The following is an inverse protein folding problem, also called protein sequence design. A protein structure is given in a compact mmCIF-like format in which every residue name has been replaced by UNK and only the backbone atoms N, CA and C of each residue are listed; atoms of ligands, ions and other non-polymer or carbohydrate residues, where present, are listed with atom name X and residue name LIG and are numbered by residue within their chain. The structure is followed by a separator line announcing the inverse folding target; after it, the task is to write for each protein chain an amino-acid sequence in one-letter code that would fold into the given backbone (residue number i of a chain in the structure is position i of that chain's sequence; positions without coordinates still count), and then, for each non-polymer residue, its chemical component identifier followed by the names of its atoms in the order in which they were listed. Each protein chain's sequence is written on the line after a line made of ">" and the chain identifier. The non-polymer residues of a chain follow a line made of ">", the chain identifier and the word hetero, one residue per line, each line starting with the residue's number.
data_IF_212743492823
#
_entry.id   IF_212743492823
#
_cell.length_a   1.000
_cell.length_b   1.000
_cell.length_c   1.000
_cell.angle_alpha   90.00
_cell.angle_beta   90.00
_cell.angle_gamma   90.00
#
_symmetry.space_group_name_H-M   'P 1'
#
loop_
_entity.id
_entity.type
_entity.pdbx_description
1 polymer ?
#
# COMPACT_ATOMS: atom_id res chain seq x y z
N UNK A 1 -19.42 -33.86 70.28
CA UNK A 1 -20.07 -35.35 69.97
C UNK A 1 -20.75 -34.67 68.49
N UNK A 2 -20.65 -35.97 67.78
CA UNK A 2 -19.97 -36.68 66.79
C UNK A 2 -19.86 -36.43 65.52
N UNK A 3 -19.02 -37.03 64.57
CA UNK A 3 -19.76 -37.22 63.09
C UNK A 3 -20.06 -38.48 63.00
N UNK A 4 -20.83 -38.89 61.88
CA UNK A 4 -20.40 -39.59 61.06
C UNK A 4 -20.39 -39.61 59.41
N UNK A 5 -19.49 -40.39 59.00
CA UNK A 5 -19.18 -40.44 57.28
C UNK A 5 -19.99 -41.43 56.62
N UNK A 6 -20.43 -41.19 55.51
CA UNK A 6 -21.15 -42.11 54.52
C UNK A 6 -20.03 -41.64 52.93
N UNK A 7 -19.16 -42.27 52.57
CA UNK A 7 -18.72 -43.40 51.64
C UNK A 7 -19.56 -43.54 50.58
N UNK A 8 -18.50 -43.19 49.51
CA UNK A 8 -18.39 -43.97 48.21
C UNK A 8 -19.51 -44.58 47.08
N UNK A 9 -19.24 -44.19 45.82
CA UNK A 9 -18.96 -45.15 44.80
C UNK A 9 -18.83 -44.00 43.87
N UNK A 10 -17.74 -44.07 42.60
CA UNK A 10 -17.82 -45.15 42.15
C UNK A 10 -17.81 -45.29 40.25
N UNK A 11 -17.17 -44.71 39.52
CA UNK A 11 -17.00 -45.25 38.04
C UNK A 11 -15.98 -44.47 37.73
N UNK A 12 -14.97 -45.69 37.68
CA UNK A 12 -13.89 -45.14 35.82
C UNK A 12 -14.41 -44.96 34.30
N UNK A 13 -14.24 -43.55 34.25
CA UNK A 13 -15.07 -43.80 32.39
C UNK A 13 -13.35 -43.34 32.13
N UNK A 14 -13.21 -44.23 31.14
CA UNK A 14 -12.48 -44.78 29.97
C UNK A 14 -13.02 -43.93 28.99
N UNK A 15 -12.31 -43.29 28.18
CA UNK A 15 -12.74 -42.09 27.18
C UNK A 15 -11.67 -41.74 26.38
N UNK A 16 -11.67 -42.09 24.86
CA UNK A 16 -10.42 -41.83 23.87
C UNK A 16 -10.25 -40.91 23.87
N UNK A 17 -9.41 -40.25 23.77
CA UNK A 17 -8.66 -38.89 23.97
C UNK A 17 -8.47 -38.85 21.94
N UNK A 18 -9.31 -38.47 21.19
CA UNK A 18 -9.43 -38.43 20.15
C UNK A 18 -8.20 -37.78 19.37
N UNK A 19 -6.98 -37.97 18.89
CA UNK A 19 -6.37 -37.24 18.28
C UNK A 19 -7.01 -35.97 17.21
N UNK A 20 -7.59 -35.14 17.48
CA UNK A 20 -7.70 -34.19 16.37
C UNK A 20 -6.73 -33.90 15.85
N UNK A 21 -6.12 -34.63 14.45
CA UNK A 21 -5.29 -34.57 12.86
C UNK A 21 -5.81 -32.72 12.78
N UNK A 22 -4.88 -31.66 13.18
CA UNK A 22 -5.18 -30.30 12.72
C UNK A 22 -4.66 -30.61 11.31
N UNK A 23 -5.20 -30.44 10.64
CA UNK A 23 -5.33 -30.02 9.24
C UNK A 23 -4.20 -28.49 8.87
N UNK A 24 -3.02 -29.02 8.88
CA UNK A 24 -2.95 -28.13 7.96
C UNK A 24 -2.99 -27.59 6.88
N UNK A 25 -3.69 -26.70 6.79
CA UNK A 25 -4.09 -25.31 6.07
C UNK A 25 -2.98 -24.98 5.31
N UNK A 26 -2.15 -26.26 3.92
CA UNK A 26 -1.18 -25.14 3.45
C UNK A 26 -1.78 -24.06 2.61
N UNK A 27 -1.87 -22.74 3.05
CA UNK A 27 -2.50 -21.50 2.47
C UNK A 27 -1.58 -21.58 1.23
N UNK A 28 -1.89 -22.29 -0.04
CA UNK A 28 -1.12 -21.98 -1.32
C UNK A 28 -1.61 -20.31 -1.06
N UNK A 29 -0.17 -19.54 -1.20
CA UNK A 29 -0.07 -18.20 -0.91
C UNK A 29 -0.35 -18.05 -2.57
N UNK A 30 -1.49 -17.98 -3.36
CA UNK A 30 -2.13 -17.30 -4.43
C UNK A 30 -1.81 -15.84 -4.25
N UNK A 31 -1.28 -15.15 -5.61
CA UNK A 31 -1.55 -13.96 -5.97
C UNK A 31 -2.62 -13.21 -5.36
N UNK A 32 -2.26 -11.94 -4.47
CA UNK A 32 -3.46 -11.29 -3.59
C UNK A 32 -4.06 -10.43 -4.81
N UNK A 33 -5.47 -10.77 -5.67
CA UNK A 33 -5.54 -10.18 -6.45
C UNK A 33 -6.46 -9.01 -6.06
N UNK A 34 -6.64 -8.03 -6.37
CA UNK A 34 -7.38 -6.69 -6.18
C UNK A 34 -8.68 -7.08 -7.21
N UNK A 35 -9.69 -7.05 -6.83
CA UNK A 35 -11.15 -7.31 -7.98
C UNK A 35 -11.52 -6.10 -7.68
N UNK A 36 -11.37 -5.48 -7.40
CA UNK A 36 -12.49 -4.18 -7.12
C UNK A 36 -11.88 -2.95 -8.11
N UNK A 37 -10.74 -3.30 -8.96
CA UNK A 37 -10.04 -2.24 -9.70
C UNK A 37 -9.26 -2.98 -10.63
N UNK A 38 -9.21 -2.12 -12.41
CA UNK A 38 -8.53 -2.64 -13.45
C UNK A 38 -7.27 -1.63 -13.55
N UNK A 39 -6.04 -2.01 -13.54
CA UNK A 39 -5.03 -1.42 -13.98
C UNK A 39 -5.58 0.07 -14.53
N UNK A 40 -6.01 0.24 -15.12
CA UNK A 40 -6.58 1.52 -16.01
C UNK A 40 -7.24 2.62 -14.88
N UNK A 41 -7.95 1.73 -13.65
CA UNK A 41 -9.11 1.92 -13.08
C UNK A 41 -8.19 2.90 -11.56
N UNK A 42 -7.01 1.39 -11.04
CA UNK A 42 -6.49 1.78 -10.29
C UNK A 42 -5.30 3.22 -10.56
N UNK A 43 -4.70 3.65 -11.55
CA UNK A 43 -4.03 4.22 -11.57
C UNK A 43 -5.04 5.93 -11.51
N UNK A 44 -6.12 5.94 -11.91
CA UNK A 44 -7.13 7.03 -12.20
C UNK A 44 -7.19 7.36 -10.72
N UNK A 45 -7.88 6.86 -9.89
CA UNK A 45 -7.86 6.67 -8.05
C UNK A 45 -6.16 7.12 -7.36
N UNK A 46 -4.75 6.39 -7.42
CA UNK A 46 -3.95 6.56 -7.51
C UNK A 46 -3.86 8.35 -7.65
N UNK A 47 -4.35 8.87 -8.99
CA UNK A 47 -3.62 10.10 -9.71
C UNK A 47 -4.81 10.91 -8.47
N UNK A 48 -5.78 10.89 -8.79
CA UNK A 48 -7.00 11.39 -7.47
C UNK A 48 -6.28 12.00 -6.09
N UNK A 49 -6.07 10.48 -5.70
CA UNK A 49 -5.49 10.67 -4.11
C UNK A 49 -4.45 11.67 -4.54
N UNK A 50 -2.89 11.86 -5.31
CA UNK A 50 -2.50 12.70 -5.24
C UNK A 50 -3.00 13.98 -5.19
N UNK A 51 -3.85 14.27 -6.31
CA UNK A 51 -4.29 15.68 -6.52
C UNK A 51 -4.88 16.41 -5.26
N UNK A 52 -6.14 15.09 -4.48
CA UNK A 52 -6.17 15.50 -2.94
C UNK A 52 -5.08 15.51 -1.73
N UNK A 53 -4.31 15.16 -2.48
CA UNK A 53 -3.21 14.98 -0.89
C UNK A 53 -2.53 16.83 -1.05
N UNK A 54 -2.01 16.88 -2.72
CA UNK A 54 -1.51 18.10 -2.54
C UNK A 54 -2.20 19.82 -2.87
N UNK A 55 -3.16 19.71 -2.92
CA UNK A 55 -4.13 20.58 -3.61
C UNK A 55 -4.02 21.19 -1.75
N UNK A 56 -4.55 20.96 -0.76
CA UNK A 56 -4.24 21.88 0.45
C UNK A 56 -3.15 22.77 0.89
N UNK A 57 -1.96 21.83 0.08
CA UNK A 57 -0.81 22.04 0.74
C UNK A 57 -0.61 23.53 0.14
N UNK A 58 -0.54 24.70 1.21
CA UNK A 58 -0.16 26.33 0.80
C UNK A 58 1.56 26.42 0.43
N UNK A 59 1.72 27.00 -0.64
CA UNK A 59 3.31 27.24 -1.48
C UNK A 59 3.67 25.84 -1.98
N UNK A 60 3.31 25.04 -2.30
CA UNK A 60 3.44 23.82 -3.05
C UNK A 60 4.13 23.81 -4.30
N UNK A 61 5.49 23.61 -4.45
CA UNK A 61 6.83 24.22 -4.86
C UNK A 61 7.00 23.47 -6.32
N UNK A 62 5.57 22.18 -6.49
CA UNK A 62 5.25 21.39 -7.39
C UNK A 62 6.50 20.39 -7.63
N UNK A 63 6.35 19.59 -8.19
CA UNK A 63 7.05 17.85 -8.33
C UNK A 63 7.65 18.16 -9.38
N UNK A 64 9.26 17.71 -9.34
CA UNK A 64 10.02 17.40 -10.79
C UNK A 64 9.66 16.51 -11.58
N UNK A 65 9.03 15.85 -11.52
CA UNK A 65 9.03 14.27 -11.93
C UNK A 65 7.79 13.25 -11.49
N UNK A 66 7.31 12.65 -11.99
CA UNK A 66 6.53 11.61 -11.84
C UNK A 66 7.14 10.33 -12.63
N UNK A 67 7.27 8.89 -12.17
CA UNK A 67 6.81 7.64 -12.51
C UNK A 67 5.89 6.54 -12.46
N UNK A 68 5.57 6.19 -13.67
CA UNK A 68 4.43 5.07 -13.85
C UNK A 68 5.08 4.34 -13.63
N UNK A 69 4.55 3.22 -12.68
CA UNK A 69 5.32 1.77 -12.61
C UNK A 69 4.35 0.74 -13.17
N UNK A 70 4.40 -0.17 -13.90
CA UNK A 70 3.57 -1.25 -14.45
C UNK A 70 4.29 -2.33 -14.35
N UNK A 71 4.27 -3.22 -13.92
CA UNK A 71 5.08 -4.40 -13.59
C UNK A 71 4.26 -5.68 -13.38
N UNK A 72 4.44 -7.05 -13.82
CA UNK A 72 4.04 -7.95 -13.98
C UNK A 72 4.00 -8.91 -12.85
N UNK A 73 2.51 -8.65 -12.28
CA UNK A 73 1.36 -9.62 -11.04
C UNK A 73 2.92 -11.16 -10.74
N UNK A 74 3.78 -11.24 -9.86
CA UNK A 74 4.26 -12.21 -9.67
C UNK A 74 3.82 -12.94 -8.73
N UNK A 75 3.92 -14.21 -7.85
CA UNK A 75 3.14 -14.96 -7.01
C UNK A 75 4.73 -16.07 -6.52
N UNK A 76 3.97 -17.06 -5.90
CA UNK A 76 4.67 -17.60 -5.27
C UNK A 76 6.34 -17.39 -4.15
N UNK A 77 6.84 -18.46 -3.36
CA UNK A 77 7.62 -17.86 -2.39
C UNK A 77 8.78 -17.21 -2.90
N UNK A 78 9.08 -17.34 -4.34
CA UNK A 78 10.13 -16.77 -5.15
C UNK A 78 10.27 -15.64 -5.44
N UNK A 79 8.52 -15.53 -6.03
CA UNK A 79 7.86 -14.23 -7.30
C UNK A 79 8.55 -15.06 -8.72
N UNK A 80 8.46 -16.27 -8.51
CA UNK A 80 9.34 -16.77 -10.29
C UNK A 80 8.14 -17.18 -11.24
N UNK A 81 6.48 -17.51 -10.47
CA UNK A 81 5.47 -17.12 -11.42
C UNK A 81 4.62 -15.64 -11.36
N UNK A 82 4.54 -15.49 -12.96
CA UNK A 82 3.39 -14.47 -13.36
C UNK A 82 2.18 -14.84 -13.48
N UNK A 83 1.42 -14.48 -12.61
CA UNK A 83 -0.05 -14.74 -12.94
C UNK A 83 -0.54 -13.77 -14.29
N UNK A 84 -1.02 -14.52 -15.74
CA UNK A 84 -1.29 -13.36 -16.35
C UNK A 84 -2.79 -12.98 -16.59
N UNK A 85 -2.52 -12.32 -16.96
CA UNK A 85 -4.00 -10.94 -17.04
C UNK A 85 -3.97 -10.55 -16.03
N UNK A 86 -2.72 -10.03 -14.83
CA UNK A 86 -2.53 -9.11 -13.93
C UNK A 86 -1.81 -8.25 -13.91
N UNK A 87 -1.23 -7.40 -13.50
CA UNK A 87 -0.26 -6.08 -13.56
C UNK A 87 -0.46 -5.72 -12.10
N UNK A 88 0.97 -5.45 -11.53
CA UNK A 88 0.85 -4.58 -10.52
C UNK A 88 1.41 -3.00 -10.77
N UNK A 89 0.34 -1.83 -10.55
CA UNK A 89 0.64 -0.50 -10.94
C UNK A 89 0.86 0.24 -9.77
N UNK A 90 1.90 1.04 -10.08
CA UNK A 90 2.10 2.41 -8.81
C UNK A 90 2.70 3.73 -9.19
N UNK A 91 2.31 4.68 -8.58
CA UNK A 91 2.78 6.07 -8.64
C UNK A 91 3.45 6.34 -7.94
N UNK A 92 4.93 7.16 -8.48
CA UNK A 92 6.02 7.93 -7.66
C UNK A 92 6.10 9.29 -8.16
N UNK A 93 6.10 10.53 -7.01
CA UNK A 93 6.23 11.76 -7.29
C UNK A 93 7.73 12.50 -6.82
N UNK A 94 8.23 13.13 -7.42
CA UNK A 94 9.93 13.19 -6.53
C UNK A 94 9.66 15.11 -6.62
N UNK A 95 10.30 15.40 -5.20
CA UNK A 95 9.80 16.63 -5.72
C UNK A 95 11.60 17.51 -5.98
N UNK A 96 11.42 18.52 -6.89
CA UNK A 96 12.60 18.96 -6.94
C UNK A 96 13.95 18.29 -6.23
N UNK A 97 14.84 18.33 -6.51
CA UNK A 97 16.42 18.12 -5.69
C UNK A 97 16.55 19.33 -4.93
N UNK A 98 16.28 20.67 -5.42
CA UNK A 98 16.76 21.86 -4.30
C UNK A 98 15.72 22.22 -3.09
N UNK A 99 14.53 20.92 -3.42
CA UNK A 99 13.08 21.35 -2.51
C UNK A 99 13.62 20.30 -1.15
N UNK A 100 14.73 19.13 -1.47
CA UNK A 100 15.17 18.39 -0.61
C UNK A 100 15.58 18.66 0.85
N UNK A 101 15.79 19.72 1.05
CA UNK A 101 16.44 20.39 2.02
C UNK A 101 15.33 21.72 2.35
N UNK A 102 14.34 21.57 1.80
CA UNK A 102 13.22 22.72 2.52
C UNK A 102 12.60 22.27 3.94
N UNK A 103 12.53 23.31 4.74
CA UNK A 103 11.59 22.86 5.82
C UNK A 103 9.94 22.99 5.63
N UNK A 104 9.63 23.76 4.71
CA UNK A 104 8.14 23.62 4.09
C UNK A 104 7.79 22.22 4.26
N UNK A 105 8.66 21.81 3.03
CA UNK A 105 8.72 20.10 2.34
C UNK A 105 8.83 18.78 3.19
N UNK A 106 10.11 19.21 4.19
CA UNK A 106 10.77 17.58 5.22
C UNK A 106 10.13 17.89 6.60
N UNK A 107 9.38 19.24 7.00
CA UNK A 107 9.11 19.64 8.47
C UNK A 107 7.19 19.95 8.39
N UNK A 108 6.89 20.53 7.40
CA UNK A 108 5.70 20.87 7.32
C UNK A 108 4.42 20.34 6.94
N UNK A 109 5.29 19.95 5.46
CA UNK A 109 4.20 19.05 5.03
C UNK A 109 3.60 17.88 4.86
N UNK A 110 4.78 16.97 6.08
CA UNK A 110 4.30 15.81 6.79
C UNK A 110 3.44 15.78 7.97
N UNK A 111 3.43 16.97 8.77
CA UNK A 111 2.06 17.01 9.68
C UNK A 111 0.74 17.27 9.03
N UNK A 112 0.93 18.47 8.25
CA UNK A 112 -0.58 18.81 7.09
C UNK A 112 -0.59 17.28 7.15
N UNK A 113 -0.05 16.98 5.99
CA UNK A 113 -0.74 15.42 5.38
C UNK A 113 -1.18 14.14 5.68
N UNK A 114 -0.39 14.12 7.24
CA UNK A 114 -0.55 13.42 8.71
C UNK A 114 -2.19 13.63 9.20
N UNK A 115 -2.13 14.83 8.95
CA UNK A 115 -4.05 15.58 9.68
C UNK A 115 -4.92 15.32 8.84
N UNK A 116 -4.34 15.84 7.18
CA UNK A 116 -5.41 15.71 6.31
C UNK A 116 -5.61 14.25 6.23
N UNK A 117 -4.82 13.51 6.12
CA UNK A 117 -5.74 11.86 6.08
C UNK A 117 -6.08 11.69 7.43
N UNK A 118 -5.84 11.60 8.26
CA UNK A 118 -6.37 11.44 9.43
C UNK A 118 -7.85 12.37 9.63
N UNK A 119 -8.12 13.35 9.05
CA UNK A 119 -9.53 14.04 8.89
C UNK A 119 -10.17 13.72 8.17
N UNK A 120 -9.77 13.13 7.05
CA UNK A 120 -10.42 12.35 6.34
C UNK A 120 -10.50 10.40 6.51
N UNK A 121 -10.33 10.37 7.69
CA UNK A 121 -10.24 8.89 7.87
C UNK A 121 -9.77 7.84 7.82
N UNK A 122 -8.59 8.30 7.07
CA UNK A 122 -7.70 7.23 6.75
C UNK A 122 -7.09 6.55 7.81
N UNK A 123 -6.38 5.46 7.55
CA UNK A 123 -5.62 5.00 8.53
C UNK A 123 -3.91 5.73 8.40
N UNK A 124 -3.30 6.78 9.89
CA UNK A 124 -2.30 6.76 9.26
C UNK A 124 -1.03 6.55 10.81
N UNK A 125 0.05 6.05 9.65
CA UNK A 125 1.45 5.71 10.74
C UNK A 125 2.33 7.25 10.16
N UNK A 126 3.02 7.58 11.46
CA UNK A 126 4.09 8.36 11.36
C UNK A 126 5.38 7.69 11.70
N UNK A 127 6.52 7.68 11.00
CA UNK A 127 7.25 7.00 11.54
C UNK A 127 8.39 8.57 11.69
N UNK A 128 9.38 8.32 12.60
CA UNK A 128 10.41 9.28 12.94
C UNK A 128 11.55 8.62 13.35
N UNK A 129 12.29 9.56 12.19
CA UNK A 129 14.35 9.53 12.19
C UNK A 129 15.28 10.32 13.38
N UNK A 130 15.76 10.24 13.94
CA UNK A 130 16.19 11.01 14.83
C UNK A 130 15.73 11.99 15.62
N UNK A 131 14.09 11.86 15.41
CA UNK A 131 13.77 12.78 16.43
C UNK A 131 12.75 13.80 15.57
N UNK A 132 12.75 13.45 14.08
CA UNK A 132 12.13 13.93 13.28
C UNK A 132 11.23 13.14 12.11
N UNK A 133 10.30 13.40 11.22
CA UNK A 133 9.08 13.05 10.81
C UNK A 133 10.36 12.64 9.25
N UNK A 134 10.43 11.27 8.99
CA UNK A 134 11.43 10.48 8.11
C UNK A 134 10.11 9.72 7.03
N UNK A 135 9.01 9.48 7.42
CA UNK A 135 7.87 8.99 6.68
C UNK A 135 6.55 9.30 6.90
N UNK A 136 5.25 9.63 6.38
CA UNK A 136 4.10 9.44 6.72
C UNK A 136 3.36 8.36 5.73
N UNK A 137 2.58 7.49 6.15
CA UNK A 137 1.67 6.46 5.64
C UNK A 137 0.23 7.15 5.75
N UNK A 138 -0.99 6.98 4.69
CA UNK A 138 -2.07 6.99 4.94
C UNK A 138 -2.28 5.74 3.75
N UNK A 139 -3.13 4.98 4.53
CA UNK A 139 -3.75 3.24 4.23
C UNK A 139 -5.59 3.89 4.23
N UNK A 140 -5.98 4.04 2.78
CA UNK A 140 -7.49 4.01 2.62
C UNK A 140 -8.15 2.62 2.84
N UNK A 141 -9.36 2.33 2.61
CA UNK A 141 -10.33 1.54 3.22
C UNK A 141 -10.25 0.60 2.10
N UNK A 142 -10.36 0.87 0.98
CA UNK A 142 -10.37 0.29 -0.16
C UNK A 142 -8.78 0.02 -0.99
N UNK A 143 -7.68 -0.17 0.14
CA UNK A 143 -6.52 -0.89 -0.27
C UNK A 143 -5.20 -0.24 -1.16
N UNK A 144 -5.69 1.16 -1.24
CA UNK A 144 -4.49 2.07 -1.36
C UNK A 144 -3.71 2.68 -0.20
N UNK A 145 -2.35 2.86 -0.35
CA UNK A 145 -1.46 3.56 0.73
C UNK A 145 -0.47 4.18 -0.19
N UNK A 146 -0.74 5.71 0.21
CA UNK A 146 0.22 6.66 0.02
C UNK A 146 1.44 6.61 1.19
N UNK A 147 2.32 7.08 0.79
CA UNK A 147 3.95 7.34 1.21
C UNK A 147 4.10 9.02 0.91
N UNK A 148 4.44 9.79 1.89
CA UNK A 148 5.64 10.93 1.67
C UNK A 148 6.81 10.13 2.60
N UNK A 149 7.86 10.23 2.18
CA UNK A 149 9.04 9.92 2.57
C UNK A 149 10.31 11.48 2.22
N UNK A 150 10.63 11.56 3.01
CA UNK A 150 11.68 12.58 3.48
C UNK A 150 12.93 12.18 3.76
N UNK A 151 13.49 11.26 3.75
CA UNK A 151 14.56 10.30 3.80
C UNK A 151 16.00 10.34 2.57
N UNK A 152 16.23 11.09 2.41
CA UNK A 152 17.22 11.64 1.20
C UNK A 152 16.89 12.54 0.46
N UNK A 153 16.25 12.21 -0.39
CA UNK A 153 14.96 11.99 -2.01
C UNK A 153 13.90 12.21 -1.06
N UNK A 154 13.04 13.55 -1.62
CA UNK A 154 11.72 13.59 -0.91
C UNK A 154 10.53 13.09 -1.57
N UNK A 155 9.92 12.44 -2.20
CA UNK A 155 8.79 11.92 -2.95
C UNK A 155 7.84 11.24 -2.23
N UNK A 156 6.66 11.22 -3.40
CA UNK A 156 5.33 10.91 -2.91
C UNK A 156 5.10 9.59 -3.53
N UNK A 157 4.61 8.18 -3.02
CA UNK A 157 4.62 7.38 -3.71
C UNK A 157 3.09 6.64 -3.29
N UNK A 158 2.17 5.92 -4.19
CA UNK A 158 0.82 5.15 -4.30
C UNK A 158 0.97 4.45 -4.61
N UNK A 159 0.38 3.46 -3.82
CA UNK A 159 0.38 1.88 -4.35
C UNK A 159 -1.02 0.98 -3.67
N UNK A 160 -1.33 -0.03 -3.99
CA UNK A 160 -2.33 -1.08 -3.55
C UNK A 160 -1.43 -1.56 -2.49
N UNK A 161 -2.08 -1.94 -1.22
CA UNK A 161 -1.26 -3.02 -0.24
C UNK A 161 -2.27 -4.00 -0.05
N UNK A 162 -1.44 -5.25 0.47
CA UNK A 162 -2.15 -6.60 0.49
C UNK A 162 -2.39 -6.97 -0.69
N UNK A 163 -3.51 -6.61 -1.39
CA UNK A 163 -3.91 -6.78 -2.92
C UNK A 163 -3.06 -6.38 -3.81
N UNK A 164 -1.94 -6.18 -4.43
CA UNK A 164 -1.00 -5.33 -5.09
C UNK A 164 -1.39 -5.40 -7.07
N UNK A 165 -2.14 -6.69 -7.17
CA UNK A 165 -2.49 -7.03 -8.18
C UNK A 165 -3.83 -6.55 -8.60
N UNK A 166 -4.13 -6.13 -9.98
CA UNK A 166 -5.08 -5.77 -10.04
C UNK A 166 -5.48 -6.34 -12.06
N UNK A 167 -6.50 -6.32 -12.26
CA UNK A 167 -7.07 -7.27 -13.96
C UNK A 167 -6.21 -6.25 -14.84
N UNK A 168 -5.50 -6.30 -15.65
CA UNK A 168 -5.57 -6.20 -16.75
C UNK A 168 -7.01 -5.43 -17.58
N UNK A 169 -7.31 -4.05 -17.86
CA UNK A 169 -8.38 -3.94 -18.28
C UNK A 169 -8.64 -4.00 -20.05
N UNK A 170 -9.54 -4.20 -20.35
CA UNK A 170 -10.15 -4.17 -21.75
C UNK A 170 -9.27 -3.01 -22.70
N UNK A 171 -8.95 -2.90 -23.21
CA UNK A 171 -8.26 -2.05 -24.38
C UNK A 171 -6.38 -1.84 -24.53
N UNK A 172 -6.12 -0.48 -24.59
CA UNK A 172 -4.79 0.23 -24.16
C UNK A 172 -4.82 0.98 -22.85
N UNK A 173 -3.60 0.75 -22.49
CA UNK A 173 -3.16 1.34 -20.86
C UNK A 173 -3.59 3.02 -21.18
N UNK A 174 -4.29 3.36 -20.67
CA UNK A 174 -4.26 5.11 -20.72
C UNK A 174 -3.65 5.26 -19.08
N UNK A 175 -3.42 6.03 -18.96
CA UNK A 175 -1.62 6.56 -18.37
C UNK A 175 -2.87 8.60 -17.80
N UNK A 176 -3.28 8.24 -16.64
CA UNK A 176 -3.71 9.78 -16.73
C UNK A 176 -3.02 11.14 -16.94
N UNK A 177 -3.24 12.01 -16.67
CA UNK A 177 -2.36 13.02 -16.78
C UNK A 177 -1.45 13.59 -15.69
N UNK A 178 -0.21 13.80 -15.29
CA UNK A 178 0.11 13.67 -14.16
C UNK A 178 -0.26 14.86 -13.11
N UNK A 179 -0.54 15.04 -12.28
CA UNK A 179 -0.37 15.99 -11.02
C UNK A 179 1.21 16.74 -10.56
N UNK A 180 0.53 18.41 -10.02
CA UNK A 180 1.59 18.42 -9.07
C UNK A 180 2.55 19.36 -9.85
N UNK A 181 2.38 19.70 -11.31
CA UNK A 181 3.16 20.75 -11.82
C UNK A 181 4.28 19.87 -12.75
N UNK A 182 4.34 18.75 -12.83
CA UNK A 182 5.22 17.83 -13.65
C UNK A 182 5.12 18.20 -14.67
N UNK A 183 5.98 18.62 -15.26
CA UNK A 183 5.99 19.27 -17.23
C UNK A 183 7.10 18.48 -18.28
N UNK A 184 7.01 17.81 -19.40
CA UNK A 184 7.77 17.48 -20.29
C UNK A 184 7.93 16.05 -20.20
N UNK A 185 8.07 15.75 -20.83
CA UNK A 185 7.45 13.89 -21.45
C UNK A 185 8.93 13.06 -20.72
N UNK A 186 9.97 13.58 -20.49
CA UNK A 186 11.29 13.07 -19.66
C UNK A 186 11.03 13.04 -18.36
N UNK A 187 9.87 13.87 -18.12
CA UNK A 187 9.64 13.94 -16.53
C UNK A 187 8.72 12.98 -16.20
N UNK A 188 7.88 12.26 -17.07
CA UNK A 188 6.79 11.67 -17.08
C UNK A 188 6.97 10.05 -17.47
N UNK A 189 7.58 9.45 -16.71
CA UNK A 189 8.28 8.15 -16.77
C UNK A 189 7.22 6.90 -17.04
N UNK A 190 6.53 6.43 -17.72
CA UNK A 190 6.50 5.11 -17.81
C UNK A 190 7.79 4.13 -17.89
N UNK A 191 7.56 3.22 -16.42
CA UNK A 191 8.53 2.34 -16.29
C UNK A 191 7.51 1.01 -15.78
N UNK A 192 8.88 -0.35 -16.29
CA UNK A 192 8.24 -1.52 -16.25
C UNK A 192 8.96 -2.38 -16.64
N UNK A 193 8.78 -3.51 -16.60
CA UNK A 193 8.39 -4.87 -17.33
C UNK A 193 7.36 -5.52 -17.57
N UNK A 194 6.08 -4.93 -17.14
CA UNK A 194 4.43 -5.91 -17.70
C UNK A 194 4.20 -6.12 -18.77
N UNK A 195 3.27 -6.62 -19.08
CA UNK A 195 2.62 -7.08 -20.11
C UNK A 195 2.35 -5.84 -21.24
N UNK A 196 2.18 -4.66 -20.69
CA UNK A 196 1.57 -3.57 -21.30
C UNK A 196 2.41 -2.62 -21.33
N UNK A 197 3.81 -3.03 -21.18
CA UNK A 197 5.44 -1.73 -21.25
C UNK A 197 6.11 -2.97 -22.43
N UNK A 198 6.30 -2.86 -23.97
CA UNK A 198 6.87 -2.88 -24.50
C UNK A 198 8.36 -2.12 -24.64
#
# INVERSE_FOLDING_TARGET
>A
MPFPRSSANGAKLIGAATAALALAACTTSGSSINEDYTDNEALAEMEAFVADSIEPLEDFPGFERRIVKVIECLYGMNEEHTEEGYDVVSLEYEFPEANWEDPLVRETYPEQLARLWGDQGHEVEVDHDDGAIGRVTAKRDDGFTMNYNVQGVVWMNVHLTGDDCVAIADGELEIPEPQGGVTGEDNDILSGYGPRVD
#
